data_IF_864834501600
#
_entry.id   IF_864834501600
#
_cell.length_a   1.000
_cell.length_b   1.000
_cell.length_c   1.000
_cell.angle_alpha   90.00
_cell.angle_beta   90.00
_cell.angle_gamma   90.00
#
_symmetry.space_group_name_H-M   'P 1'
#
loop_
_entity.id
_entity.type
_entity.pdbx_description
1 polymer ?
#
# COMPACT_ATOMS: atom_id res chain seq x y z
N UNK A 1 -17.35 -9.67 48.61
CA UNK A 1 -17.63 -8.48 47.89
C UNK A 1 -17.27 -8.49 46.08
N UNK A 2 -18.38 -8.85 45.32
CA UNK A 2 -17.53 -10.17 44.16
C UNK A 2 -18.36 -8.88 43.01
N UNK A 3 -17.87 -8.55 42.34
CA UNK A 3 -17.76 -7.56 40.97
C UNK A 3 -18.68 -8.29 39.94
N UNK A 4 -19.87 -7.38 39.59
CA UNK A 4 -20.72 -7.45 38.95
C UNK A 4 -19.64 -7.18 36.89
N UNK A 5 -19.29 -8.43 37.09
CA UNK A 5 -19.13 -8.22 35.66
C UNK A 5 -20.18 -9.13 34.68
N UNK A 6 -20.48 -7.54 33.74
CA UNK A 6 -21.36 -7.70 32.72
C UNK A 6 -21.16 -9.02 31.48
N UNK A 7 -21.88 -10.32 31.07
CA UNK A 7 -21.60 -10.89 30.66
C UNK A 7 -22.05 -10.54 29.22
N UNK A 8 -21.18 -10.27 27.98
CA UNK A 8 -21.52 -10.37 26.46
C UNK A 8 -21.48 -11.51 26.50
N UNK A 9 -22.89 -12.13 25.90
CA UNK A 9 -23.08 -13.26 25.20
C UNK A 9 -22.06 -13.38 23.57
N UNK A 10 -21.25 -14.39 24.02
CA UNK A 10 -20.78 -14.46 22.14
C UNK A 10 -21.22 -15.97 21.93
N UNK A 11 -22.10 -15.74 20.95
CA UNK A 11 -22.70 -16.63 20.06
C UNK A 11 -22.50 -16.55 18.75
N UNK A 12 -21.39 -17.19 18.35
CA UNK A 12 -21.14 -17.90 16.76
C UNK A 12 -20.31 -17.00 16.24
N UNK A 13 -19.02 -16.58 16.31
CA UNK A 13 -17.77 -15.97 15.21
C UNK A 13 -17.90 -17.58 14.57
N UNK A 14 -17.43 -17.04 13.20
CA UNK A 14 -16.96 -17.66 12.21
C UNK A 14 -15.83 -18.11 12.27
N UNK A 15 -15.11 -19.42 12.41
CA UNK A 15 -14.00 -19.23 12.15
C UNK A 15 -12.98 -19.29 10.63
N UNK A 16 -12.43 -18.08 10.44
CA UNK A 16 -11.96 -17.96 8.75
C UNK A 16 -10.21 -18.19 9.19
N UNK A 17 -10.06 -19.30 9.04
CA UNK A 17 -8.39 -19.56 8.87
C UNK A 17 -8.34 -18.98 7.57
N UNK A 18 -7.41 -17.89 7.53
CA UNK A 18 -6.91 -16.73 6.64
C UNK A 18 -5.86 -17.69 6.28
N UNK A 19 -4.69 -18.20 7.20
CA UNK A 19 -3.63 -18.93 6.49
C UNK A 19 -3.17 -20.07 7.90
N UNK A 20 -2.47 -20.86 7.69
CA UNK A 20 -2.05 -22.08 8.23
C UNK A 20 -1.63 -21.22 9.74
N UNK A 21 -1.24 -20.41 9.80
CA UNK A 21 -0.73 -19.09 10.68
C UNK A 21 -1.39 -17.81 10.90
N UNK A 22 -2.66 -17.54 10.31
CA UNK A 22 -3.67 -16.74 10.99
C UNK A 22 -5.14 -17.16 10.96
N UNK A 23 -5.76 -17.01 12.37
CA UNK A 23 -6.81 -17.19 12.43
C UNK A 23 -8.05 -15.79 12.69
N UNK A 24 -8.40 -15.04 11.59
CA UNK A 24 -9.64 -14.15 11.37
C UNK A 24 -11.32 -15.43 12.23
N UNK A 25 -11.44 -14.28 13.49
CA UNK A 25 -12.88 -14.55 13.36
C UNK A 25 -13.47 -13.50 12.89
N UNK A 26 -14.23 -14.40 11.87
CA UNK A 26 -15.24 -12.83 11.28
C UNK A 26 -16.57 -13.74 12.37
N UNK A 27 -16.99 -12.73 13.14
CA UNK A 27 -18.08 -12.18 14.20
C UNK A 27 -18.96 -11.23 13.72
N UNK A 28 -20.35 -12.42 12.95
CA UNK A 28 -21.14 -11.44 12.55
C UNK A 28 -21.37 -10.81 14.05
N UNK A 29 -21.22 -9.43 14.60
CA UNK A 29 -21.65 -8.95 15.85
C UNK A 29 -22.34 -7.76 14.91
N UNK A 30 -23.32 -7.78 15.53
CA UNK A 30 -24.52 -6.22 15.27
C UNK A 30 -23.53 -4.92 15.65
N UNK A 31 -23.69 -3.87 14.79
CA UNK A 31 -22.94 -3.02 14.75
C UNK A 31 -23.23 -2.41 15.77
N UNK A 32 -22.48 -2.18 16.89
CA UNK A 32 -22.34 -1.01 17.95
C UNK A 32 -21.04 -0.65 18.17
N UNK A 33 -20.03 -1.45 17.33
CA UNK A 33 -18.77 -0.68 17.53
C UNK A 33 -17.85 -0.43 16.27
N UNK A 34 -16.43 0.40 16.10
CA UNK A 34 -16.53 0.33 14.68
C UNK A 34 -15.09 -0.11 14.56
N UNK A 35 -14.63 -1.20 15.49
CA UNK A 35 -13.23 -1.63 15.45
C UNK A 35 -13.47 -2.41 16.51
N UNK A 36 -12.72 -4.08 15.85
CA UNK A 36 -12.72 -5.07 16.58
C UNK A 36 -10.90 -5.46 16.55
N UNK A 37 -10.79 -6.68 17.29
CA UNK A 37 -9.35 -7.40 17.28
C UNK A 37 -9.37 -8.82 16.93
N UNK A 38 -8.27 -8.73 16.05
CA UNK A 38 -7.91 -10.09 14.88
C UNK A 38 -6.62 -10.51 15.75
N UNK A 39 -6.96 -11.95 15.72
CA UNK A 39 -5.66 -12.73 16.24
C UNK A 39 -4.93 -13.69 15.31
N UNK A 40 -3.62 -13.40 15.40
CA UNK A 40 -2.63 -13.65 14.24
C UNK A 40 -1.36 -14.57 15.04
N UNK A 41 -1.61 -15.42 14.82
CA UNK A 41 -0.02 -16.60 14.83
C UNK A 41 0.93 -16.29 14.60
N UNK A 42 1.61 -15.80 15.63
CA UNK A 42 3.37 -15.63 15.15
C UNK A 42 4.20 -16.90 15.06
N UNK A 43 4.86 -17.37 14.05
CA UNK A 43 6.04 -18.10 13.88
C UNK A 43 7.21 -17.14 15.09
N UNK A 44 7.52 -17.38 16.19
CA UNK A 44 8.46 -16.63 16.66
C UNK A 44 8.18 -15.81 17.61
N UNK A 45 7.70 -15.43 17.88
CA UNK A 45 7.56 -14.27 19.25
C UNK A 45 8.26 -15.08 20.83
N UNK A 46 9.47 -15.06 21.05
CA UNK A 46 10.37 -15.56 22.08
C UNK A 46 10.14 -15.13 23.14
N UNK A 47 9.17 -14.49 23.66
CA UNK A 47 8.84 -13.98 24.86
C UNK A 47 7.50 -13.74 25.15
N UNK A 48 6.51 -13.93 24.35
CA UNK A 48 5.01 -14.29 24.94
C UNK A 48 4.31 -15.23 24.87
N UNK A 49 4.09 -15.55 26.05
CA UNK A 49 2.96 -16.77 26.79
C UNK A 49 2.13 -17.68 25.88
N UNK A 50 1.54 -17.17 24.67
CA UNK A 50 0.66 -17.50 23.90
C UNK A 50 1.58 -18.05 21.96
N UNK A 51 2.60 -16.81 22.05
CA UNK A 51 2.54 -16.81 20.55
C UNK A 51 1.48 -16.54 19.66
N UNK A 52 0.60 -15.19 20.28
CA UNK A 52 -0.38 -14.59 19.31
C UNK A 52 -0.48 -12.86 19.62
N UNK A 53 -0.45 -12.55 18.83
CA UNK A 53 -1.02 -10.58 18.75
C UNK A 53 -1.91 -10.72 18.38
N UNK A 54 -2.69 -9.76 19.22
CA UNK A 54 -4.00 -8.68 18.80
C UNK A 54 -3.72 -7.56 18.02
N UNK A 55 -4.58 -7.62 16.79
CA UNK A 55 -4.42 -6.25 15.86
C UNK A 55 -5.69 -5.57 16.19
N UNK A 56 -6.03 -4.40 16.03
CA UNK A 56 -7.51 -3.71 15.52
C UNK A 56 -7.76 -3.61 14.13
N UNK A 57 -8.73 -3.68 13.96
CA UNK A 57 -9.12 -3.68 12.28
C UNK A 57 -10.43 -3.17 12.15
N UNK A 58 -10.98 -2.33 11.49
CA UNK A 58 -11.95 -1.27 11.33
C UNK A 58 -13.06 -2.08 10.44
N UNK A 59 -14.39 -1.82 10.10
CA UNK A 59 -14.96 -2.09 9.30
C UNK A 59 -15.17 -1.26 8.48
N UNK A 60 -14.60 -1.28 7.19
CA UNK A 60 -14.39 -0.62 5.86
C UNK A 60 -16.08 -0.79 5.54
N UNK A 61 -16.35 0.66 5.24
CA UNK A 61 -17.65 0.67 4.33
C UNK A 61 -17.60 0.36 2.75
N UNK A 62 -18.43 -0.62 2.37
CA UNK A 62 -18.60 -0.87 0.70
C UNK A 62 -18.14 0.14 -0.01
N UNK A 63 -17.51 0.43 -0.80
CA UNK A 63 -17.13 1.40 -2.17
C UNK A 63 -17.32 0.93 -3.43
N UNK A 64 -18.39 1.06 -4.44
CA UNK A 64 -18.73 0.70 -5.49
C UNK A 64 -17.65 1.06 -6.53
N UNK A 65 -17.08 -0.50 -6.90
CA UNK A 65 -16.07 0.00 -7.82
C UNK A 65 -16.19 -0.14 -9.28
N UNK A 66 -15.59 0.91 -9.81
CA UNK A 66 -15.64 0.70 -11.43
C UNK A 66 -14.71 1.33 -11.96
N UNK A 67 -14.91 2.68 -11.55
CA UNK A 67 -14.10 4.28 -12.36
C UNK A 67 -12.72 4.62 -11.41
N UNK A 68 -13.10 4.51 -10.24
CA UNK A 68 -11.94 4.94 -9.20
C UNK A 68 -11.12 3.91 -8.72
N UNK A 69 -9.64 4.42 -8.27
CA UNK A 69 -8.99 3.79 -7.37
C UNK A 69 -8.95 4.18 -6.48
N UNK A 70 -8.77 3.34 -4.87
CA UNK A 70 -8.02 3.87 -3.79
C UNK A 70 -6.83 2.92 -3.87
N UNK A 71 -5.95 3.58 -2.76
CA UNK A 71 -4.68 3.14 -2.33
C UNK A 71 -4.63 2.85 -0.48
N UNK A 72 -4.58 1.57 0.57
CA UNK A 72 -4.33 1.29 1.45
C UNK A 72 -2.61 1.58 1.40
N UNK A 73 -2.30 2.00 2.58
CA UNK A 73 -0.80 2.58 2.85
C UNK A 73 -0.61 1.86 3.79
N UNK A 74 0.75 0.95 3.63
CA UNK A 74 1.22 0.26 5.27
C UNK A 74 1.52 1.33 5.91
N UNK A 75 1.57 0.88 7.29
CA UNK A 75 1.43 1.84 8.70
C UNK A 75 2.20 2.48 8.69
N UNK A 76 2.06 4.06 8.30
CA UNK A 76 2.82 5.02 8.80
C UNK A 76 3.37 5.21 9.72
N UNK A 77 5.10 5.27 9.81
CA UNK A 77 6.19 5.06 10.77
C UNK A 77 7.21 5.95 10.25
N UNK A 78 7.13 7.10 11.26
CA UNK A 78 8.63 7.73 10.95
C UNK A 78 9.49 7.55 11.99
N UNK A 79 10.92 7.15 11.30
CA UNK A 79 11.58 7.09 12.18
C UNK A 79 12.81 7.84 12.29
N UNK A 80 12.69 8.71 13.43
CA UNK A 80 13.72 9.86 13.10
C UNK A 80 15.03 9.45 13.13
N UNK A 81 15.66 7.78 13.52
CA UNK A 81 17.11 7.35 13.05
C UNK A 81 17.24 7.21 11.56
N UNK A 82 16.34 6.68 11.19
CA UNK A 82 16.44 6.60 9.87
C UNK A 82 16.17 7.87 9.02
N UNK A 83 15.91 8.71 8.73
CA UNK A 83 15.58 9.82 8.09
C UNK A 83 15.06 11.09 9.00
N UNK A 84 15.79 12.40 8.38
CA UNK A 84 15.14 13.99 8.79
C UNK A 84 13.62 13.83 8.38
N UNK A 85 12.91 14.47 9.76
CA UNK A 85 11.30 14.77 9.30
C UNK A 85 11.28 15.33 7.85
N UNK A 86 12.32 16.25 7.67
CA UNK A 86 11.73 16.94 6.08
C UNK A 86 11.74 16.18 5.07
N UNK A 87 12.67 15.20 5.12
CA UNK A 87 12.95 14.13 4.08
C UNK A 87 11.96 13.50 4.06
N UNK A 88 11.09 12.70 5.11
CA UNK A 88 10.08 12.12 5.07
C UNK A 88 8.61 12.58 4.38
N UNK A 89 8.32 14.12 5.20
CA UNK A 89 7.69 14.82 4.03
C UNK A 89 7.75 14.92 2.69
N UNK A 90 8.99 15.59 2.52
CA UNK A 90 8.87 15.07 0.90
C UNK A 90 8.38 14.05 0.57
N UNK A 91 8.87 12.78 0.72
CA UNK A 91 8.99 11.32 0.53
C UNK A 91 7.38 11.28 0.14
N UNK A 92 6.46 11.38 1.54
CA UNK A 92 5.00 11.61 1.57
C UNK A 92 4.31 12.15 0.36
N UNK A 93 4.71 13.70 0.80
CA UNK A 93 3.84 14.23 -0.51
C UNK A 93 3.51 14.10 -2.29
N UNK A 94 5.15 13.69 -2.19
CA UNK A 94 5.84 13.45 -3.61
C UNK A 94 5.07 11.79 -3.60
N UNK A 95 4.68 11.03 -2.89
CA UNK A 95 4.32 9.84 -2.91
C UNK A 95 2.65 10.23 -3.37
N UNK A 96 2.11 10.87 -2.83
CA UNK A 96 0.17 10.84 -2.69
C UNK A 96 0.11 11.76 -3.88
N UNK A 97 1.14 12.73 -4.69
CA UNK A 97 0.94 13.73 -5.69
C UNK A 97 1.56 12.98 -7.23
N UNK A 98 2.60 12.08 -6.86
CA UNK A 98 2.71 11.25 -7.88
C UNK A 98 1.35 9.87 -8.12
N UNK A 99 1.18 9.42 -6.89
CA UNK A 99 0.34 8.47 -7.18
C UNK A 99 -1.53 8.88 -7.44
N UNK A 100 -1.98 10.29 -7.16
CA UNK A 100 -2.55 10.59 -7.81
C UNK A 100 -2.13 11.18 -9.08
N UNK A 101 -1.87 11.44 -9.93
CA UNK A 101 -0.96 11.10 -11.33
C UNK A 101 -1.68 9.84 -12.15
N UNK A 102 -1.03 9.04 -11.36
CA UNK A 102 -1.24 7.19 -11.73
C UNK A 102 -2.90 7.07 -11.40
N UNK A 103 -3.48 7.99 -11.31
CA UNK A 103 -5.26 7.68 -10.72
C UNK A 103 -5.88 7.27 -9.95
N UNK A 104 -4.99 7.09 -8.63
CA UNK A 104 -5.28 6.55 -7.24
C UNK A 104 -6.10 7.85 -6.96
N UNK A 105 -7.42 7.86 -6.59
CA UNK A 105 -8.48 8.75 -6.16
C UNK A 105 -8.20 9.42 -4.68
N UNK A 106 -8.71 8.22 -3.56
CA UNK A 106 -7.90 8.35 -1.91
C UNK A 106 -7.27 7.48 -1.69
N UNK A 107 -6.90 7.78 -0.73
CA UNK A 107 -5.74 7.11 -0.03
C UNK A 107 -6.33 6.81 1.51
N UNK A 108 -6.11 5.52 1.99
CA UNK A 108 -6.38 5.11 3.08
C UNK A 108 -5.13 4.57 4.18
N UNK A 109 -4.62 5.49 5.20
CA UNK A 109 -3.32 5.44 5.96
C UNK A 109 -3.57 4.67 7.53
N UNK A 110 -3.09 4.01 7.89
CA UNK A 110 -3.22 3.99 9.42
C UNK A 110 -2.29 4.73 10.73
N UNK A 111 -2.55 5.40 11.13
CA UNK A 111 -1.97 6.35 12.02
C UNK A 111 -1.40 5.79 13.41
N UNK A 112 -0.27 5.46 13.74
CA UNK A 112 0.43 4.84 14.81
C UNK A 112 1.15 5.38 15.67
N UNK A 113 0.36 7.15 15.62
CA UNK A 113 1.29 8.60 16.50
C UNK A 113 2.22 9.00 14.91
N UNK A 114 1.83 10.31 14.82
CA UNK A 114 2.92 10.92 14.33
C UNK A 114 3.63 12.56 14.50
N UNK A 115 4.52 13.02 14.26
CA UNK A 115 5.12 14.40 14.66
C UNK A 115 4.26 15.69 14.20
N UNK A 116 4.38 16.43 14.68
CA UNK A 116 3.39 17.26 14.37
C UNK A 116 3.32 17.98 13.02
N UNK A 117 4.04 17.84 12.36
CA UNK A 117 4.44 18.61 11.04
C UNK A 117 4.30 17.76 9.83
N UNK A 118 4.67 16.62 10.24
CA UNK A 118 3.74 15.75 9.46
C UNK A 118 2.28 15.51 9.61
N UNK A 119 1.96 15.28 10.81
CA UNK A 119 0.20 15.35 10.65
C UNK A 119 -0.36 16.88 10.12
N UNK A 120 0.36 17.69 10.50
CA UNK A 120 -0.13 18.90 9.39
C UNK A 120 0.00 18.63 7.89
N UNK A 121 0.64 18.03 7.43
CA UNK A 121 0.69 17.64 5.69
C UNK A 121 -0.61 16.91 5.97
N UNK A 122 -0.84 15.54 6.89
CA UNK A 122 -1.65 15.10 6.42
C UNK A 122 -3.18 15.61 6.67
N UNK A 123 -3.37 16.72 7.69
CA UNK A 123 -4.66 17.34 7.40
C UNK A 123 -4.73 18.26 6.52
N UNK A 124 -3.60 18.68 5.84
CA UNK A 124 -3.83 19.53 4.33
C UNK A 124 -4.49 18.41 3.13
N UNK A 125 -3.79 17.80 2.89
CA UNK A 125 -4.47 16.67 2.20
C UNK A 125 -6.37 15.71 2.72
N UNK A 126 -6.28 15.79 4.02
CA UNK A 126 -7.71 15.06 4.79
C UNK A 126 -8.68 16.55 4.54
N UNK A 127 -8.30 17.76 4.36
CA UNK A 127 -8.88 18.86 4.09
C UNK A 127 -9.30 18.73 2.79
N UNK A 128 -8.61 18.54 2.05
CA UNK A 128 -9.03 18.41 0.44
C UNK A 128 -9.50 17.40 0.02
N UNK A 129 -10.12 16.12 1.10
CA UNK A 129 -10.50 14.97 0.61
C UNK A 129 -9.99 13.48 -0.37
N UNK A 130 -8.34 13.80 -0.53
CA UNK A 130 -7.76 13.06 -0.81
C UNK A 130 -7.21 11.58 0.09
N UNK A 131 -7.28 12.09 1.64
CA UNK A 131 -6.51 11.35 2.89
C UNK A 131 -7.86 11.06 3.42
N UNK A 132 -8.08 9.68 4.08
CA UNK A 132 -8.64 8.55 5.29
C UNK A 132 -7.45 8.34 6.31
N UNK A 133 -7.45 9.12 7.25
CA UNK A 133 -6.23 8.15 8.53
C UNK A 133 -7.65 7.64 9.47
N UNK A 134 -7.02 6.70 9.46
CA UNK A 134 -7.82 5.49 10.66
C UNK A 134 -6.80 5.52 11.57
N UNK A 135 -6.94 6.36 12.92
CA UNK A 135 -6.28 5.82 14.07
C UNK A 135 -5.70 4.59 14.33
N UNK A 136 -5.03 4.11 14.79
CA UNK A 136 -3.99 2.64 14.76
C UNK A 136 -3.46 2.23 15.98
N UNK A 137 -4.29 2.43 17.13
CA UNK A 137 -3.78 2.36 18.46
C UNK A 137 -3.24 0.91 18.93
N UNK A 138 -2.28 0.16 18.89
CA UNK A 138 -1.52 -0.44 19.20
C UNK A 138 -1.63 -0.92 20.49
N UNK A 139 -1.93 -2.27 20.76
CA UNK A 139 -1.72 -2.78 22.60
C UNK A 139 -0.20 -2.67 23.23
N UNK A 140 -0.23 -2.53 24.31
CA UNK A 140 0.86 -2.40 25.13
C UNK A 140 1.73 -3.17 24.91
N UNK A 141 3.03 -3.73 24.29
CA UNK A 141 4.01 -4.30 24.38
C UNK A 141 4.10 -5.16 23.24
N UNK A 142 3.36 -4.68 22.24
CA UNK A 142 3.54 -4.87 20.46
C UNK A 142 4.70 -4.26 19.80
N UNK A 143 5.89 -5.28 19.66
CA UNK A 143 6.79 -5.07 18.74
C UNK A 143 6.89 -4.50 17.64
N UNK A 144 7.09 -3.10 17.02
CA UNK A 144 6.67 -2.43 15.93
C UNK A 144 7.51 -3.00 14.64
N UNK A 145 8.64 -2.97 15.53
CA UNK A 145 9.88 -3.30 14.27
C UNK A 145 9.54 -5.34 13.64
N UNK A 146 9.49 -6.09 14.41
CA UNK A 146 9.17 -7.57 14.64
C UNK A 146 7.40 -8.09 14.05
N UNK A 147 6.68 -7.44 14.93
CA UNK A 147 5.05 -7.59 14.93
C UNK A 147 4.54 -6.88 13.85
N UNK A 148 4.69 -5.94 13.63
CA UNK A 148 4.11 -4.73 13.12
C UNK A 148 4.42 -4.93 11.59
N UNK A 149 5.75 -5.09 11.27
CA UNK A 149 6.57 -4.41 9.76
C UNK A 149 5.44 -6.18 8.88
N UNK A 150 5.59 -7.60 9.59
CA UNK A 150 4.99 -8.51 8.49
C UNK A 150 3.40 -8.32 8.77
N UNK A 151 3.13 -8.85 9.84
CA UNK A 151 1.77 -9.06 10.68
C UNK A 151 0.45 -7.61 10.34
N UNK A 152 0.98 -7.04 10.62
CA UNK A 152 0.54 -5.61 10.72
C UNK A 152 0.26 -4.98 9.18
N UNK A 153 1.10 -5.40 8.22
CA UNK A 153 0.84 -5.36 7.11
C UNK A 153 -0.06 -6.20 6.24
N UNK A 154 -0.61 -7.13 6.76
CA UNK A 154 -1.39 -8.20 6.59
C UNK A 154 -2.38 -8.10 6.75
N UNK A 155 -2.88 -7.60 8.26
CA UNK A 155 -4.09 -6.84 8.88
C UNK A 155 -4.34 -5.77 8.12
N UNK A 156 -3.81 -4.55 8.22
CA UNK A 156 -4.48 -3.59 7.35
C UNK A 156 -4.83 -3.74 5.96
N UNK A 157 -3.89 -4.48 5.43
CA UNK A 157 -4.27 -5.29 3.69
C UNK A 157 -5.32 -5.74 3.69
N UNK A 158 -6.36 -6.64 4.87
CA UNK A 158 -7.58 -7.35 4.84
C UNK A 158 -9.01 -6.10 5.64
N UNK A 159 -7.81 -5.87 6.22
CA UNK A 159 -8.65 -4.32 6.78
C UNK A 159 -9.70 -3.23 5.79
N UNK A 160 -8.74 -3.32 5.21
CA UNK A 160 -8.57 -2.04 3.78
C UNK A 160 -8.59 -2.82 2.75
N UNK A 161 -10.04 -3.84 2.70
CA UNK A 161 -10.05 -4.45 1.32
C UNK A 161 -10.00 -3.29 -0.06
N UNK A 162 -9.17 -2.84 0.02
CA UNK A 162 -9.36 -1.71 -1.40
C UNK A 162 -8.90 -2.07 -2.95
N UNK A 163 -8.43 -1.48 -3.85
CA UNK A 163 -8.19 -1.53 -5.15
C UNK A 163 -6.73 -1.51 -4.96
N UNK A 164 -5.83 -1.15 -4.26
CA UNK A 164 -4.35 -1.69 -4.36
C UNK A 164 -3.76 -1.30 -3.03
N UNK A 165 -2.52 -1.93 -2.96
CA UNK A 165 -1.73 -1.72 -1.76
C UNK A 165 -0.37 -1.41 -1.94
N UNK A 166 0.27 -0.24 -1.18
CA UNK A 166 1.44 0.14 -2.00
C UNK A 166 2.23 0.92 -0.64
N UNK A 167 3.65 0.68 -0.85
CA UNK A 167 4.40 1.51 0.25
C UNK A 167 4.61 2.59 -0.26
N UNK A 168 5.08 3.98 1.16
CA UNK A 168 5.35 5.15 0.56
C UNK A 168 6.80 5.39 -0.24
N UNK A 169 7.94 4.42 -0.25
CA UNK A 169 8.60 4.36 -1.53
C UNK A 169 8.30 3.39 -3.13
N UNK A 170 7.23 3.24 -3.14
CA UNK A 170 6.72 2.22 -4.24
C UNK A 170 5.44 2.83 -4.88
N UNK A 171 5.46 2.43 -6.53
CA UNK A 171 4.13 3.30 -7.58
C UNK A 171 4.11 2.21 -8.37
N UNK A 172 2.53 1.63 -8.57
CA UNK A 172 2.46 1.00 -9.62
C UNK A 172 2.14 2.02 -10.66
N UNK A 173 3.36 1.18 -11.96
CA UNK A 173 3.41 2.49 -13.42
C UNK A 173 2.93 1.32 -14.44
N UNK A 174 1.57 1.30 -14.38
CA UNK A 174 0.91 0.51 -16.04
C UNK A 174 1.41 0.90 -17.18
N UNK A 175 1.90 0.70 -18.18
CA UNK A 175 2.40 1.11 -19.29
C UNK A 175 1.56 0.85 -20.47
N UNK A 176 1.47 1.97 -21.57
CA UNK A 176 1.02 1.94 -23.00
C UNK A 176 1.82 0.92 -23.88
N UNK A 177 1.54 0.90 -24.99
CA UNK A 177 2.36 -0.40 -25.65
C UNK A 177 4.13 0.42 -26.17
N UNK A 178 3.78 1.75 -25.98
CA UNK A 178 5.29 2.70 -26.34
C UNK A 178 5.61 2.52 -25.32
N UNK A 179 5.96 1.90 -23.94
CA UNK A 179 6.24 1.77 -22.99
C UNK A 179 6.01 3.33 -21.78
N UNK A 180 5.49 4.14 -22.39
CA UNK A 180 4.57 5.77 -21.72
C UNK A 180 3.33 5.13 -20.39
N UNK A 181 3.67 5.35 -18.91
CA UNK A 181 3.14 5.28 -18.60
C UNK A 181 1.12 5.96 -18.44
N UNK A 182 1.08 5.03 -18.12
CA UNK A 182 -0.94 5.75 -17.85
C UNK A 182 -1.50 5.29 -16.63
N UNK A 183 -2.92 5.94 -16.52
CA UNK A 183 -3.11 5.40 -15.16
C UNK A 183 -3.69 4.43 -14.88
N UNK A 184 -3.77 3.95 -13.32
CA UNK A 184 -4.45 2.55 -13.26
C UNK A 184 -5.88 1.99 -13.49
N UNK A 185 -6.76 3.56 -14.00
CA UNK A 185 -8.02 3.07 -14.31
C UNK A 185 -7.89 2.82 -15.58
N UNK A 186 -7.32 3.05 -16.90
CA UNK A 186 -6.69 2.86 -17.93
C UNK A 186 -6.16 1.64 -18.00
N UNK A 187 -5.56 0.86 -17.06
CA UNK A 187 -4.96 -0.38 -16.91
C UNK A 187 -5.86 -1.23 -16.66
N UNK A 188 -6.78 -0.86 -15.89
CA UNK A 188 -7.96 -1.87 -15.42
C UNK A 188 -8.81 -1.75 -16.71
N UNK A 189 -8.96 -0.82 -17.39
CA UNK A 189 -10.03 -0.89 -18.59
C UNK A 189 -9.09 -2.25 -19.69
N UNK A 190 -7.60 -1.99 -19.98
CA UNK A 190 -7.07 -2.67 -20.87
C UNK A 190 -6.98 -3.83 -20.49
N UNK A 191 -7.36 -4.49 -19.63
CA UNK A 191 -7.12 -5.87 -19.14
C UNK A 191 -8.28 -6.52 -18.59
N UNK A 192 -9.24 -6.06 -18.91
CA UNK A 192 -10.45 -6.34 -18.29
C UNK A 192 -10.15 -6.70 -16.80
N UNK A 193 -10.19 -5.67 -16.17
CA UNK A 193 -10.22 -5.85 -14.68
C UNK A 193 -11.79 -5.40 -13.84
N UNK A 194 -12.63 -6.67 -14.00
CA UNK A 194 -13.70 -6.33 -13.51
C UNK A 194 -14.31 -7.14 -12.28
N UNK A 195 -15.47 -7.58 -11.73
CA UNK A 195 -16.21 -7.87 -11.60
C UNK A 195 -17.07 -9.09 -11.82
N UNK A 196 -17.53 -9.09 -13.33
CA UNK A 196 -17.51 -9.94 -14.71
C UNK A 196 -17.05 -11.35 -14.51
N UNK A 197 -15.81 -11.62 -13.85
CA UNK A 197 -15.20 -13.01 -14.52
C UNK A 197 -14.08 -12.95 -15.03
N UNK A 198 -13.40 -13.66 -14.42
CA UNK A 198 -11.71 -13.28 -15.82
C UNK A 198 -10.75 -12.68 -14.53
N UNK A 199 -10.23 -11.52 -14.78
CA UNK A 199 -9.37 -10.96 -14.41
C UNK A 199 -10.12 -10.35 -12.86
N UNK A 200 -9.12 -10.65 -11.74
CA UNK A 200 -9.41 -9.79 -10.70
C UNK A 200 -8.69 -8.92 -9.69
N UNK A 201 -7.27 -9.26 -10.43
CA UNK A 201 -6.36 -8.82 -9.92
C UNK A 201 -4.99 -8.54 -11.04
N UNK A 202 -4.69 -7.45 -11.39
CA UNK A 202 -3.19 -7.37 -12.10
C UNK A 202 -1.98 -7.28 -11.09
N UNK A 203 -0.98 -8.11 -11.24
CA UNK A 203 0.25 -8.44 -10.81
C UNK A 203 1.22 -7.45 -11.25
N UNK A 204 1.51 -6.48 -10.80
CA UNK A 204 2.93 -5.87 -10.90
C UNK A 204 4.32 -6.11 -10.12
N UNK A 205 5.07 -6.78 -11.34
CA UNK A 205 6.58 -7.05 -10.89
C UNK A 205 7.58 -6.39 -10.24
N UNK A 206 8.51 -6.55 -9.33
CA UNK A 206 8.60 -5.64 -8.73
C UNK A 206 10.23 -5.13 -9.42
N UNK A 207 10.83 -3.83 -9.60
CA UNK A 207 11.51 -3.56 -10.18
C UNK A 207 12.45 -2.26 -9.11
N UNK A 208 14.04 -2.22 -9.26
CA UNK A 208 14.09 -1.44 -8.11
C UNK A 208 14.86 -0.23 -8.63
N UNK A 209 14.58 0.69 -7.93
CA UNK A 209 15.24 2.30 -8.84
C UNK A 209 16.55 2.31 -7.27
N UNK A 210 17.69 2.50 -7.84
CA UNK A 210 18.66 2.64 -6.82
C UNK A 210 19.02 4.44 -6.67
N UNK A 211 19.23 4.80 -5.77
CA UNK A 211 19.73 5.89 -5.62
C UNK A 211 20.93 6.46 -6.64
N UNK A 212 21.16 7.46 -7.31
CA UNK A 212 22.17 7.22 -8.28
C UNK A 212 23.12 8.01 -7.76
N UNK A 213 24.50 8.07 -8.10
CA UNK A 213 25.72 8.78 -7.27
C UNK A 213 26.00 9.59 -7.94
N UNK A 214 25.99 9.76 -9.19
CA UNK A 214 25.51 11.26 -10.08
C UNK A 214 24.06 11.65 -9.51
N UNK A 215 23.70 12.91 -8.87
CA UNK A 215 22.69 13.30 -8.75
C UNK A 215 22.18 13.53 -10.64
N UNK A 216 21.08 13.05 -11.00
CA UNK A 216 20.91 13.61 -12.60
C UNK A 216 20.79 15.21 -12.76
N UNK A 217 21.15 15.56 -13.35
CA UNK A 217 21.80 16.90 -13.55
C UNK A 217 19.93 17.48 -13.58
N UNK A 218 20.01 18.24 -12.73
CA UNK A 218 18.24 19.08 -12.10
C UNK A 218 18.08 19.98 -13.57
N UNK A 219 19.26 19.96 -14.84
CA UNK A 219 17.98 21.26 -15.33
C UNK A 219 17.55 20.20 -16.43
N UNK A 220 16.87 19.35 -16.93
CA UNK A 220 16.18 19.23 -18.31
C UNK A 220 14.64 18.65 -17.44
N UNK A 221 13.97 18.89 -16.43
CA UNK A 221 12.96 18.87 -15.80
C UNK A 221 12.25 20.32 -15.78
N UNK A 222 11.22 20.99 -16.48
CA UNK A 222 10.66 21.94 -16.52
C UNK A 222 9.68 22.27 -15.41
N UNK A 223 10.29 22.08 -13.64
CA UNK A 223 9.81 22.16 -12.48
C UNK A 223 9.11 23.41 -12.55
N UNK A 224 7.52 23.79 -11.91
CA UNK A 224 7.36 25.05 -11.53
C UNK A 224 8.15 25.51 -10.42
N UNK A 225 7.97 26.85 -10.57
CA UNK A 225 9.23 27.67 -9.66
C UNK A 225 9.01 27.25 -8.01
N UNK A 226 7.76 26.88 -7.60
CA UNK A 226 7.75 26.13 -6.04
C UNK A 226 7.95 25.00 -5.76
N UNK A 227 8.66 24.15 -6.75
CA UNK A 227 9.05 23.15 -6.79
C UNK A 227 10.56 22.40 -6.63
N UNK A 228 11.16 24.10 -7.42
CA UNK A 228 12.66 24.38 -7.54
C UNK A 228 13.27 23.89 -5.84
N UNK A 229 13.91 22.90 -6.34
CA UNK A 229 14.71 22.75 -4.62
C UNK A 229 14.31 20.92 -4.46
N UNK A 230 12.72 20.85 -4.41
CA UNK A 230 12.03 19.54 -4.39
C UNK A 230 12.96 18.71 -5.18
N UNK A 231 13.53 17.40 -4.57
CA UNK A 231 14.19 16.40 -5.27
C UNK A 231 12.78 15.41 -5.27
N UNK A 232 12.40 15.19 -6.44
CA UNK A 232 11.13 14.18 -6.80
C UNK A 232 11.87 13.33 -7.49
N UNK A 233 11.65 11.98 -6.27
CA UNK A 233 13.24 11.04 -6.84
C UNK A 233 12.15 10.01 -8.11
N UNK A 234 11.02 9.86 -7.72
CA UNK A 234 10.55 9.38 -8.63
C UNK A 234 10.75 9.56 -10.30
N UNK A 235 10.33 11.51 -10.71
CA UNK A 235 10.56 11.56 -11.47
C UNK A 235 12.78 11.99 -11.84
N UNK A 236 13.05 11.82 -11.59
CA UNK A 236 14.31 12.15 -11.22
C UNK A 236 15.22 10.84 -11.17
N UNK A 237 14.89 9.89 -11.06
CA UNK A 237 15.48 8.41 -11.30
C UNK A 237 14.90 7.42 -12.01
N UNK A 238 15.74 7.81 -13.41
CA UNK A 238 14.72 6.97 -14.35
C UNK A 238 15.79 5.44 -14.60
N UNK A 239 16.79 5.59 -13.99
CA UNK A 239 17.66 4.30 -13.94
C UNK A 239 17.30 3.29 -12.87
N UNK A 240 16.68 2.27 -13.40
CA UNK A 240 16.20 0.85 -12.68
C UNK A 240 17.43 -0.52 -12.44
N UNK A 241 17.57 -1.03 -11.62
CA UNK A 241 18.54 -2.36 -12.03
C UNK A 241 17.43 -3.04 -13.16
N UNK A 242 18.45 -4.04 -13.87
CA UNK A 242 17.71 -4.48 -15.29
C UNK A 242 16.78 -5.65 -14.47
N UNK A 243 17.75 -6.69 -13.24
CA UNK A 243 17.07 -7.71 -13.20
C UNK A 243 15.23 -7.43 -12.29
N UNK A 244 14.27 -8.35 -12.67
CA UNK A 244 13.00 -7.97 -11.88
C UNK A 244 12.52 -9.34 -11.24
N UNK A 245 12.28 -9.19 -10.31
CA UNK A 245 12.21 -10.53 -8.90
C UNK A 245 10.84 -11.05 -10.04
N UNK A 246 11.13 -12.27 -9.46
CA UNK A 246 9.82 -13.37 -9.84
C UNK A 246 8.53 -12.72 -9.39
N UNK A 247 7.10 -13.32 -10.10
CA UNK A 247 6.12 -12.93 -9.12
C UNK A 247 5.53 -13.43 -8.83
N UNK A 248 5.45 -12.79 -7.60
CA UNK A 248 4.66 -13.44 -5.90
C UNK A 248 6.12 -12.80 -5.41
N UNK A 249 7.21 -12.52 -5.71
CA UNK A 249 8.28 -12.30 -4.79
C UNK A 249 8.76 -10.36 -4.41
N UNK A 250 7.66 -10.18 -3.63
CA UNK A 250 7.55 -8.53 -3.43
C UNK A 250 6.56 -7.79 -4.52
N UNK A 251 5.59 -8.03 -5.23
CA UNK A 251 4.88 -7.77 -6.03
C UNK A 251 4.02 -6.95 -5.32
N UNK A 252 3.31 -6.52 -6.09
CA UNK A 252 1.79 -5.80 -5.90
C UNK A 252 0.70 -5.44 -6.72
N UNK A 253 0.05 -5.78 -6.12
CA UNK A 253 -1.59 -5.59 -6.83
C UNK A 253 -2.55 -4.43 -6.70
N UNK A 254 -3.19 -4.76 -8.12
CA UNK A 254 -4.42 -3.82 -8.34
C UNK A 254 -5.48 -4.75 -8.37
N UNK A 255 -6.51 -4.98 -7.67
CA UNK A 255 -7.60 -5.87 -7.24
C UNK A 255 -8.60 -5.38 -7.40
N UNK A 256 -9.86 -5.91 -7.88
CA UNK A 256 -11.44 -5.82 -7.56
C UNK A 256 -12.14 -6.56 -6.17
N UNK A 257 -11.57 -5.64 -5.27
CA UNK A 257 -11.88 -6.24 -3.94
C UNK A 257 -12.55 -6.72 -3.65
N UNK A 258 -14.32 -6.75 -4.09
CA UNK A 258 -15.33 -7.54 -4.19
C UNK A 258 -15.33 -8.91 -4.39
N UNK A 259 -13.94 -9.25 -5.01
CA UNK A 259 -13.82 -10.22 -5.73
C UNK A 259 -12.77 -11.38 -4.82
N UNK A 260 -12.23 -10.66 -4.06
CA UNK A 260 -11.21 -10.84 -3.35
C UNK A 260 -11.52 -11.37 -1.59
N UNK A 261 -11.95 -12.61 -1.21
CA UNK A 261 -11.80 -12.96 -0.06
C UNK A 261 -10.64 -12.84 1.08
N UNK A 262 -9.28 -12.82 0.45
CA UNK A 262 -8.42 -12.57 1.54
C UNK A 262 -7.03 -12.10 0.51
N UNK A 263 -6.21 -11.10 0.62
CA UNK A 263 -4.94 -11.03 -0.01
C UNK A 263 -3.96 -10.94 0.66
N UNK A 264 -3.05 -11.35 0.36
CA UNK A 264 -1.66 -11.71 1.25
C UNK A 264 -0.37 -10.30 0.50
N UNK A 265 0.29 -10.04 1.55
CA UNK A 265 0.88 -8.77 0.72
C UNK A 265 1.07 -8.86 -0.89
N UNK A 266 1.81 -9.56 -1.50
CA UNK A 266 2.35 -9.51 -2.70
C UNK A 266 1.07 -10.92 -3.76
N UNK A 267 0.27 -11.21 -3.45
CA UNK A 267 -0.25 -12.13 -4.40
C UNK A 267 -1.53 -12.61 -3.64
N UNK A 268 -2.69 -12.49 -4.23
CA UNK A 268 -3.93 -13.12 -3.73
C UNK A 268 -3.85 -14.41 -3.37
N UNK A 269 -4.05 -14.57 -1.95
CA UNK A 269 -4.41 -15.94 -1.29
C UNK A 269 -5.69 -16.42 -1.65
N UNK A 270 -7.00 -16.06 -1.79
CA UNK A 270 -8.04 -16.39 -1.84
C UNK A 270 -9.31 -15.24 -2.33
N UNK A 271 -10.03 -16.26 -3.19
CA UNK A 271 -11.12 -15.24 -3.57
C UNK A 271 -12.46 -15.86 -3.75
N UNK A 272 -13.39 -15.35 -4.17
CA UNK A 272 -14.56 -16.30 -3.89
C UNK A 272 -15.51 -16.50 -5.31
N UNK A 273 -14.85 -15.90 -6.27
CA UNK A 273 -15.14 -16.83 -7.52
C UNK A 273 -13.88 -17.09 -8.21
N UNK A 274 -14.01 -17.68 -9.18
CA UNK A 274 -12.67 -18.21 -9.98
C UNK A 274 -11.88 -16.76 -10.82
N UNK A 275 -10.90 -16.48 -10.22
CA UNK A 275 -10.36 -15.04 -10.06
C UNK A 275 -8.91 -15.08 -9.99
N UNK A 276 -8.25 -15.01 -11.73
CA UNK A 276 -7.17 -14.71 -11.89
C UNK A 276 -6.54 -13.40 -11.71
N UNK A 277 -5.30 -13.39 -11.44
CA UNK A 277 -4.38 -12.63 -11.15
C UNK A 277 -3.33 -12.12 -12.61
N UNK A 278 -3.84 -12.11 -13.33
CA UNK A 278 -3.29 -11.07 -14.64
C UNK A 278 -1.53 -10.84 -14.44
N UNK A 279 -0.67 -11.47 -14.42
CA UNK A 279 0.82 -10.83 -14.61
C UNK A 279 0.48 -9.70 -15.66
N UNK A 280 1.64 -8.77 -14.93
CA UNK A 280 1.78 -7.96 -16.30
C UNK A 280 3.17 -7.98 -16.88
N UNK A 281 3.56 -8.01 -18.10
CA UNK A 281 4.60 -7.78 -18.66
C UNK A 281 5.28 -6.54 -18.17
N UNK A 282 6.54 -6.98 -17.65
CA UNK A 282 7.28 -5.70 -17.02
C UNK A 282 7.78 -4.71 -17.99
N UNK A 283 8.10 -5.15 -19.18
CA UNK A 283 8.60 -4.28 -20.28
C UNK A 283 7.84 -3.54 -21.37
N UNK A 284 6.51 -3.74 -20.78
CA UNK A 284 4.97 -3.67 -22.12
C UNK A 284 3.76 -3.53 -21.44
N UNK A 285 3.66 -3.60 -20.33
CA UNK A 285 2.33 -3.62 -19.57
C UNK A 285 2.39 -2.53 -18.32
N UNK A 286 3.20 -3.11 -17.74
CA UNK A 286 3.87 -2.01 -16.43
C UNK A 286 4.63 -3.20 -14.96
N UNK A 287 4.73 -2.19 -14.20
CA UNK A 287 6.41 -1.89 -13.37
C UNK A 287 5.76 -1.52 -12.02
N UNK A 288 6.20 -2.44 -11.11
CA UNK A 288 6.24 -1.71 -9.75
C UNK A 288 7.90 -1.33 -9.34
N UNK A 289 7.63 0.15 -8.95
CA UNK A 289 8.77 0.70 -9.31
C UNK A 289 8.81 1.25 -7.46
N UNK A 290 10.10 0.47 -7.23
CA UNK A 290 10.56 0.47 -5.75
C UNK A 290 11.93 1.46 -5.55
N UNK A 291 11.55 2.30 -4.91
CA UNK A 291 12.72 2.93 -5.17
C UNK A 291 13.45 3.18 -3.80
N UNK A 292 14.67 2.21 -3.67
CA UNK A 292 15.68 2.04 -2.52
C UNK A 292 16.92 1.64 -3.08
N UNK A 293 17.54 2.05 -1.92
CA UNK A 293 19.38 2.11 -1.62
C UNK A 293 19.83 0.93 -1.64
N UNK A 294 19.16 -0.63 -1.59
CA UNK A 294 19.52 -1.87 -0.72
C UNK A 294 20.02 -2.41 -2.24
N UNK A 295 19.82 -2.18 -3.23
CA UNK A 295 20.08 -3.43 -4.81
C UNK A 295 21.12 -2.96 -5.39
N UNK A 296 22.10 -3.79 -5.75
CA UNK A 296 23.19 -3.69 -6.90
C UNK A 296 22.96 -4.24 -7.84
N UNK A 297 23.40 -4.12 -9.25
CA UNK A 297 23.45 -4.98 -10.71
C UNK A 297 23.40 -3.88 -11.89
N UNK A 298 23.31 -4.64 -13.09
CA UNK A 298 22.78 -3.54 -13.82
C UNK A 298 21.90 -2.93 -14.42
N UNK A 299 22.50 -1.61 -14.59
CA UNK A 299 21.45 -0.28 -14.62
C UNK A 299 20.82 -0.25 -15.79
N UNK A 300 19.82 -0.25 -15.99
CA UNK A 300 19.02 -0.11 -16.96
C UNK A 300 18.17 1.75 -17.50
N UNK A 301 18.05 2.15 -18.68
CA UNK A 301 17.43 3.40 -18.31
C UNK A 301 15.47 2.89 -18.64
N UNK A 302 14.91 3.80 -17.57
CA UNK A 302 13.56 3.56 -17.84
C UNK A 302 12.77 4.95 -18.27
N UNK A 303 11.76 4.73 -19.76
CA UNK A 303 11.33 5.52 -19.82
C UNK A 303 9.50 5.87 -19.50
N UNK A 304 9.13 5.19 -18.40
CA UNK A 304 7.83 4.92 -18.42
C UNK A 304 7.18 6.14 -17.71
N UNK A 305 7.69 6.95 -16.79
CA UNK A 305 7.37 8.36 -16.10
C UNK A 305 7.56 9.18 -16.79
N UNK A 306 8.46 9.46 -18.18
CA UNK A 306 8.68 10.47 -19.04
C UNK A 306 7.81 11.47 -18.91
N UNK A 307 6.46 10.75 -19.15
CA UNK A 307 5.46 11.36 -19.92
C UNK A 307 4.55 12.38 -19.02
N UNK A 308 5.40 12.35 -17.06
CA UNK A 308 4.62 13.05 -16.23
C UNK A 308 5.74 14.09 -15.95
N UNK A 309 6.82 14.19 -17.06
CA UNK A 309 7.82 15.05 -16.21
C UNK A 309 7.60 16.78 -16.16
N UNK A 310 6.17 17.18 -16.67
CA UNK A 310 6.04 18.55 -16.92
C UNK A 310 4.30 18.54 -16.28
N UNK A 311 3.92 17.91 -15.65
CA UNK A 311 2.55 17.62 -15.41
C UNK A 311 2.61 17.48 -13.43
N UNK A 312 3.57 17.77 -12.75
CA UNK A 312 3.48 17.38 -11.28
C UNK A 312 3.39 19.19 -10.89
N UNK A 313 2.40 18.94 -10.46
CA UNK A 313 2.20 20.59 -9.25
C UNK A 313 1.87 20.23 -8.06
N UNK A 314 3.11 20.34 -7.27
CA UNK A 314 2.58 19.85 -5.66
C UNK A 314 1.43 21.07 -4.82
N UNK A 315 0.42 20.71 -4.52
CA UNK A 315 -0.64 21.49 -3.63
C UNK A 315 -0.06 21.95 -2.57
#
# INVERSE_FOLDING_TARGET
MQDHGNKLLVTQCTKVIICHTMVLYFCPVVPTESSYLVEVNGVDVSNRASGKIKLPVHVAESSKPADKVAACITALRYLPSEESENQFIMRLVEFIEVNRLLGVEHFYFYNMSLPSKISAVMKHYIGIGWITVTPWSLAEGIDLDKDIHYYGQMVILNDCLLLTFIDIDEMLVPTNSKGEAINLVKAAQLHSLDDRGGNCALGFRHGVFPPSPKQEKSGEIKMPTSLIGCKIVSLLRRRRIKSILPFTERSKLLVVARQIKEIGIHFVWNSWQSCQTKQLSPSSEGLLHHYRHWAAGEMIEDQSMKCFNGTLRLR
#
